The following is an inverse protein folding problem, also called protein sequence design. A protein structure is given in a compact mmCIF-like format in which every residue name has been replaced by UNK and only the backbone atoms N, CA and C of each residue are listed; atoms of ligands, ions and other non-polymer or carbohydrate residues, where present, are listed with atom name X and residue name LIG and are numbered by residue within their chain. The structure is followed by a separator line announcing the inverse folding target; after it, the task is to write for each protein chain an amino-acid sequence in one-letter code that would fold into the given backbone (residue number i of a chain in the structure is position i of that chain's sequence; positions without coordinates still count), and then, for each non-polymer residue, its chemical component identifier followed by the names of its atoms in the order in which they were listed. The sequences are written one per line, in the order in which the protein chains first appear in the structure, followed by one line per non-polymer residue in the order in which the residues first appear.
data_IF_579670936034
#
_entry.id   IF_579670936034
#
_cell.length_a   1.000
_cell.length_b   1.000
_cell.length_c   1.000
_cell.angle_alpha   90.00
_cell.angle_beta   90.00
_cell.angle_gamma   90.00
#
_symmetry.space_group_name_H-M   'P 1'
#
loop_
_entity.id
_entity.type
_entity.pdbx_description
1 polymer ?
#
# COMPACT_ATOMS: atom_id res chain seq x y z
N UNK A 1 -25.64 16.49 5.11
CA UNK A 1 -24.52 15.16 4.79
C UNK A 1 -23.33 15.85 3.07
N UNK A 2 -22.23 16.51 3.86
CA UNK A 2 -21.22 17.29 2.53
C UNK A 2 -20.81 15.40 2.39
N UNK A 3 -21.30 15.38 0.72
CA UNK A 3 -20.69 14.38 0.37
C UNK A 3 -19.15 14.69 0.09
N UNK A 4 -18.19 14.40 -0.07
CA UNK A 4 -16.62 14.01 -0.01
C UNK A 4 -16.52 13.58 -1.30
N UNK A 5 -17.23 14.06 -2.34
CA UNK A 5 -17.21 13.60 -3.67
C UNK A 5 -15.47 13.58 -4.02
N UNK A 6 -14.92 12.53 -4.55
CA UNK A 6 -13.76 12.59 -5.29
C UNK A 6 -13.94 13.03 -6.47
N UNK A 7 -13.16 14.24 -6.96
CA UNK A 7 -12.45 15.36 -7.81
C UNK A 7 -11.55 14.84 -8.56
N UNK A 8 -11.94 15.76 -9.69
CA UNK A 8 -10.55 14.94 -10.64
C UNK A 8 -9.30 15.72 -9.98
N UNK A 9 -9.13 16.59 -9.38
CA UNK A 9 -7.91 17.31 -8.65
C UNK A 9 -7.39 16.45 -7.59
N UNK A 10 -8.79 15.46 -6.84
CA UNK A 10 -8.30 14.52 -5.78
C UNK A 10 -7.78 13.59 -6.45
N UNK A 11 -8.45 12.97 -7.91
CA UNK A 11 -7.34 11.86 -8.50
C UNK A 11 -6.07 12.04 -8.49
N UNK A 12 -5.75 13.19 -9.64
CA UNK A 12 -4.90 13.67 -9.99
C UNK A 12 -4.20 13.46 -8.45
N UNK A 13 -3.88 13.64 -7.28
CA UNK A 13 -3.42 13.59 -6.56
C UNK A 13 -2.92 12.46 -5.83
N UNK A 14 -4.21 11.60 -5.94
CA UNK A 14 -4.07 10.36 -5.32
C UNK A 14 -2.96 9.93 -6.41
N UNK A 15 -3.50 10.09 -7.78
CA UNK A 15 -2.39 9.01 -9.28
C UNK A 15 -0.73 9.52 -8.82
N UNK A 16 -0.51 10.86 -7.97
CA UNK A 16 0.93 11.51 -7.81
C UNK A 16 1.26 10.67 -7.23
N UNK A 17 0.61 10.56 -6.23
CA UNK A 17 0.93 9.53 -4.93
C UNK A 17 1.19 8.22 -5.16
N UNK A 18 0.33 7.60 -5.34
CA UNK A 18 1.02 6.04 -5.68
C UNK A 18 2.10 6.02 -6.86
N UNK A 19 2.56 7.11 -8.21
CA UNK A 19 3.61 6.89 -8.80
C UNK A 19 5.27 7.60 -7.82
N UNK A 20 4.60 7.99 -6.85
CA UNK A 20 5.62 8.16 -5.76
C UNK A 20 6.21 7.39 -5.11
N UNK A 21 5.19 7.25 -4.23
CA UNK A 21 5.37 5.72 -3.74
C UNK A 21 5.63 4.47 -4.23
N UNK A 22 5.74 4.09 -5.24
CA UNK A 22 6.10 3.05 -5.95
C UNK A 22 7.59 2.61 -6.58
N UNK A 23 8.18 1.56 -6.08
CA UNK A 23 10.02 1.36 -5.96
C UNK A 23 9.66 0.12 -6.84
N UNK A 24 11.11 -0.01 -7.27
CA UNK A 24 11.32 -1.19 -7.67
C UNK A 24 11.28 -2.35 -7.32
N UNK A 25 10.72 -3.45 -7.55
CA UNK A 25 10.28 -4.32 -6.93
C UNK A 25 8.85 -4.46 -5.75
N UNK A 26 8.26 -3.69 -5.98
CA UNK A 26 6.82 -3.53 -5.35
C UNK A 26 5.74 -4.74 -6.05
N UNK A 27 5.48 -5.47 -5.32
CA UNK A 27 4.57 -6.51 -5.89
C UNK A 27 3.02 -6.15 -6.63
N UNK A 28 2.81 -6.90 -7.41
CA UNK A 28 1.53 -6.36 -8.35
C UNK A 28 0.20 -5.47 -7.61
N UNK A 29 0.04 -6.47 -6.29
CA UNK A 29 -1.14 -6.03 -5.41
C UNK A 29 -0.74 -4.69 -4.44
N UNK A 30 0.37 -4.03 -4.74
CA UNK A 30 0.59 -2.72 -3.45
C UNK A 30 -0.50 -1.65 -4.13
N UNK A 31 0.21 -1.58 -5.61
CA UNK A 31 -0.43 -0.58 -6.33
C UNK A 31 -2.24 -0.68 -5.80
N UNK A 32 -2.95 -1.68 -5.84
CA UNK A 32 -4.28 -1.70 -5.88
C UNK A 32 -5.20 -1.49 -4.50
N UNK A 33 -4.06 -2.00 -3.90
CA UNK A 33 -4.74 -1.97 -1.96
C UNK A 33 -3.99 -0.49 -1.43
N UNK A 34 -2.95 -0.02 -2.04
CA UNK A 34 -2.32 1.59 -1.53
C UNK A 34 -3.66 2.42 -2.40
N UNK A 35 -4.09 2.38 -3.82
CA UNK A 35 -5.04 2.99 -4.35
C UNK A 35 -6.22 3.16 -3.33
N UNK A 36 -7.04 1.88 -3.13
CA UNK A 36 -8.31 1.72 -1.82
C UNK A 36 -8.07 2.35 -0.86
N UNK A 37 -7.21 2.14 -0.42
CA UNK A 37 -6.84 2.68 1.03
C UNK A 37 -6.65 4.24 1.10
N UNK A 38 -5.99 4.99 -0.09
CA UNK A 38 -6.29 6.13 -0.08
C UNK A 38 -7.15 6.53 -0.47
N UNK A 39 -8.42 6.40 -1.39
CA UNK A 39 -9.59 6.70 -1.62
C UNK A 39 -10.58 6.39 -0.71
N UNK A 40 -10.34 5.36 0.21
CA UNK A 40 -10.87 5.19 1.67
C UNK A 40 -10.89 6.29 3.09
N UNK A 41 -9.76 6.24 2.77
CA UNK A 41 -9.34 7.82 3.84
C UNK A 41 -10.07 9.58 3.33
N UNK A 42 -9.86 8.91 2.11
CA UNK A 42 -10.37 10.18 1.33
C UNK A 42 -12.36 10.92 1.76
N UNK A 43 -12.88 9.27 1.57
CA UNK A 43 -14.10 9.35 2.16
C UNK A 43 -14.71 9.60 3.38
N UNK A 44 -13.51 8.89 4.07
CA UNK A 44 -13.77 9.04 5.64
C UNK A 44 -12.96 10.37 6.05
N UNK A 45 -13.08 11.44 5.00
CA UNK A 45 -12.42 12.93 5.27
C UNK A 45 -10.98 13.53 5.80
N UNK A 46 -10.29 12.54 5.13
CA UNK A 46 -8.45 13.12 5.38
C UNK A 46 -8.42 13.04 3.49
N UNK A 47 -8.54 15.00 3.57
CA UNK A 47 -8.26 15.04 2.30
C UNK A 47 -6.99 15.95 1.59
N UNK A 48 -6.31 16.13 3.06
CA UNK A 48 -4.94 16.59 3.10
C UNK A 48 -3.91 15.47 2.34
N UNK A 49 -2.99 16.12 1.87
CA UNK A 49 -1.89 15.60 1.14
C UNK A 49 -0.59 15.32 1.89
N UNK A 50 -0.61 16.23 2.52
CA UNK A 50 0.66 15.74 3.75
C UNK A 50 0.43 14.65 4.68
N UNK A 51 -0.83 14.26 5.16
CA UNK A 51 -1.58 13.22 6.13
C UNK A 51 -1.84 11.94 5.08
N UNK A 52 -2.13 11.84 3.50
CA UNK A 52 -2.20 10.87 3.12
C UNK A 52 -1.06 10.53 2.23
N UNK A 53 0.05 11.37 2.30
CA UNK A 53 1.64 10.92 1.95
C UNK A 53 2.05 9.62 2.86
N UNK A 54 2.04 10.69 4.77
CA UNK A 54 2.18 9.72 5.72
C UNK A 54 1.71 8.49 5.41
N UNK A 55 0.60 8.77 5.44
CA UNK A 55 -0.62 7.11 5.41
C UNK A 55 -0.37 6.39 4.83
N UNK A 56 0.25 6.45 3.34
CA UNK A 56 0.53 5.71 2.18
C UNK A 56 2.41 4.92 3.00
N UNK A 57 3.28 5.69 2.97
CA UNK A 57 4.24 5.69 3.71
C UNK A 57 4.00 3.91 4.36
N UNK A 58 3.06 4.71 5.88
CA UNK A 58 3.09 3.95 6.60
C UNK A 58 2.54 2.05 6.06
N UNK A 59 1.43 2.49 4.98
CA UNK A 59 0.97 1.58 4.55
C UNK A 59 1.78 0.59 3.69
N UNK A 60 2.88 1.13 3.34
CA UNK A 60 3.55 0.35 2.40
C UNK A 60 5.03 -0.38 3.50
N UNK A 61 5.16 0.31 4.27
CA UNK A 61 6.14 0.07 5.42
C UNK A 61 5.61 -1.37 5.94
N UNK A 62 4.52 -1.25 5.67
CA UNK A 62 3.82 -2.82 6.67
C UNK A 62 3.11 -3.34 5.88
N UNK A 63 3.02 -3.28 4.65
CA UNK A 63 2.33 -4.25 3.44
C UNK A 63 3.70 -4.98 3.18
N UNK A 64 5.40 -4.65 3.42
CA UNK A 64 6.09 -5.11 2.51
C UNK A 64 6.57 -6.04 4.14
N UNK A 65 6.25 -5.54 5.18
CA UNK A 65 6.88 -6.37 6.25
C UNK A 65 6.11 -7.11 6.52
N UNK A 66 4.84 -7.74 5.91
CA UNK A 66 3.63 -8.70 6.10
C UNK A 66 4.22 -9.62 4.64
N UNK A 67 4.57 -9.25 4.12
CA UNK A 67 5.06 -9.95 2.48
C UNK A 67 6.15 -10.35 2.24
N UNK A 68 7.56 -9.77 3.65
CA UNK A 68 8.60 -10.48 3.74
C UNK A 68 8.13 -11.54 4.37
N UNK A 69 7.59 -11.22 5.66
CA UNK A 69 7.68 -12.37 6.83
C UNK A 69 6.30 -13.66 6.08
N UNK A 70 5.54 -13.47 5.33
CA UNK A 70 5.00 -14.55 4.80
C UNK A 70 5.96 -14.99 3.58
N UNK A 71 6.78 -14.91 2.98
CA UNK A 71 8.34 -14.96 2.27
C UNK A 71 9.00 -15.95 2.78
N UNK A 72 9.49 -15.34 4.05
CA UNK A 72 10.17 -15.91 5.36
C UNK A 72 9.31 -17.40 5.38
N UNK A 73 8.44 -17.40 5.53
CA UNK A 73 8.04 -18.53 6.13
C UNK A 73 7.75 -19.84 5.04
N UNK A 74 7.67 -19.51 3.84
CA UNK A 74 7.60 -20.18 2.50
C UNK A 74 8.62 -20.42 2.28
N UNK A 75 9.81 -19.83 2.76
CA UNK A 75 11.28 -20.15 2.25
C UNK A 75 11.94 -21.16 3.82
N UNK A 76 11.54 -21.51 5.13
CA UNK A 76 11.46 -22.38 6.01
C UNK A 76 10.97 -23.79 5.57
N UNK A 77 9.74 -23.85 4.82
CA UNK A 77 8.87 -24.55 4.48
C UNK A 77 9.98 -26.17 3.86
N UNK A 78 11.19 -25.61 3.57
CA UNK A 78 11.96 -26.68 2.73
C UNK A 78 12.54 -27.98 3.36
N UNK A 79 11.85 -28.96 4.07
CA UNK A 79 12.19 -29.92 4.76
C UNK A 79 13.99 -30.43 4.33
N UNK A 80 14.79 -30.31 5.96
CA UNK A 80 15.52 -30.78 6.22
C UNK A 80 15.48 -31.85 5.45
N UNK A 81 16.40 -32.37 4.71
CA UNK A 81 17.31 -33.44 3.90
C UNK A 81 17.60 -34.17 5.10
N UNK A 82 17.24 -35.11 5.72
CA UNK A 82 17.74 -35.89 6.34
C UNK A 82 18.61 -36.58 6.05
N UNK A 83 19.97 -36.58 5.14
CA UNK A 83 20.62 -37.34 4.53
C UNK A 83 21.71 -38.46 5.84
N UNK A 84 21.59 -39.39 6.01
CA UNK A 84 21.89 -40.37 6.40
C UNK A 84 23.54 -41.04 6.70
#
# INVERSE_FOLDING_TARGET
MSSTYLNSSNMNMITRLLREARTPGDTYDLPTKAARFLVHRFESGTVDEGRLRIALKRFTVRHNAMYAAVNRWDNEGGATKREA
#
